data_IF_789285353241
#
_entry.id   IF_789285353241
#
_cell.length_a   1.000
_cell.length_b   1.000
_cell.length_c   1.000
_cell.angle_alpha   90.00
_cell.angle_beta   90.00
_cell.angle_gamma   90.00
#
_symmetry.space_group_name_H-M   'P 1'
#
loop_
_entity.id
_entity.type
_entity.pdbx_description
1 polymer ?
#
# COMPACT_ATOMS: atom_id res chain seq x y z
N UNK A 1 -18.63 1.90 14.20
CA UNK A 1 -17.64 3.45 14.02
C UNK A 1 -16.53 2.07 13.89
N UNK A 2 -15.61 2.46 13.29
CA UNK A 2 -14.36 1.89 12.72
C UNK A 2 -13.34 1.96 13.59
N UNK A 3 -12.31 0.19 13.96
CA UNK A 3 -11.22 0.75 15.22
C UNK A 3 -10.28 0.26 14.82
N UNK A 4 -8.81 0.86 14.86
CA UNK A 4 -7.93 0.46 14.99
C UNK A 4 -7.13 0.51 15.80
N UNK A 5 -6.83 -1.07 16.21
CA UNK A 5 -5.90 -1.67 17.43
C UNK A 5 -4.33 -1.67 17.17
N UNK A 6 -3.99 -1.57 18.40
CA UNK A 6 -2.29 -1.55 18.30
C UNK A 6 -2.19 -3.09 18.10
N UNK A 7 -0.96 -2.85 18.06
CA UNK A 7 -0.53 -4.61 17.65
C UNK A 7 1.27 -4.42 18.04
N UNK A 8 2.08 -5.69 18.19
CA UNK A 8 3.06 -6.15 18.21
C UNK A 8 3.77 -6.50 16.74
N UNK A 9 4.18 -4.99 16.28
CA UNK A 9 4.74 -4.75 15.27
C UNK A 9 6.19 -6.12 14.62
N UNK A 10 6.29 -6.74 13.81
CA UNK A 10 7.24 -7.37 13.46
C UNK A 10 8.13 -6.50 12.07
N UNK A 11 9.33 -6.03 12.17
CA UNK A 11 9.84 -4.57 11.78
C UNK A 11 11.12 -4.67 11.67
N UNK A 12 12.19 -4.37 10.69
CA UNK A 12 13.58 -4.03 10.82
C UNK A 12 14.01 -3.95 12.13
N UNK A 13 15.10 -3.96 12.30
CA UNK A 13 16.29 -3.03 13.30
C UNK A 13 16.43 -1.70 12.72
N UNK A 14 16.92 -0.47 12.89
CA UNK A 14 17.29 0.81 12.93
C UNK A 14 18.10 0.56 11.30
N UNK A 15 19.50 -0.26 12.29
CA UNK A 15 20.61 -0.96 11.10
C UNK A 15 20.08 -1.48 9.87
N UNK A 16 18.96 -2.25 9.86
CA UNK A 16 18.73 -2.89 8.75
C UNK A 16 17.67 -1.84 7.91
N UNK A 17 16.65 -1.26 8.89
CA UNK A 17 15.80 -0.37 7.76
C UNK A 17 15.89 0.07 6.41
N UNK A 18 17.52 0.34 6.28
CA UNK A 18 17.47 1.24 4.66
C UNK A 18 17.75 -0.03 3.59
N UNK A 19 18.53 -0.94 4.22
CA UNK A 19 18.36 -2.25 2.84
C UNK A 19 17.27 -2.84 3.01
N UNK A 20 16.12 -3.47 4.37
CA UNK A 20 15.03 -3.87 4.07
C UNK A 20 13.92 -2.83 3.46
N UNK A 21 13.93 -1.42 3.20
CA UNK A 21 13.15 -1.09 2.69
C UNK A 21 12.64 -1.20 1.06
N UNK A 22 11.89 -1.43 0.26
CA UNK A 22 11.23 -2.11 -0.77
C UNK A 22 9.94 -1.03 -1.41
N UNK A 23 9.85 -0.82 -2.50
CA UNK A 23 8.86 -0.55 -3.52
C UNK A 23 7.39 -1.54 -3.21
N UNK A 24 6.57 -1.17 -3.25
CA UNK A 24 5.42 -2.00 -3.84
C UNK A 24 5.82 -3.39 -4.78
N UNK A 25 4.76 -4.50 -4.10
CA UNK A 25 5.23 -5.79 -5.40
C UNK A 25 4.54 -5.33 -6.58
N UNK A 26 3.57 -4.70 -6.75
CA UNK A 26 2.44 -4.59 -7.70
C UNK A 26 3.39 -3.35 -9.31
N UNK A 27 3.88 -2.47 -8.63
CA UNK A 27 4.67 -1.57 -9.35
C UNK A 27 6.05 -1.49 -10.26
N UNK A 28 6.39 -3.41 -10.32
CA UNK A 28 7.47 -3.75 -11.03
C UNK A 28 7.24 -4.95 -11.55
N UNK A 29 8.05 -5.40 -12.50
CA UNK A 29 7.65 -6.75 -12.78
C UNK A 29 9.13 -7.48 -12.32
N UNK A 30 9.23 -8.95 -12.81
CA UNK A 30 10.48 -9.61 -12.07
C UNK A 30 11.12 -9.47 -12.13
N UNK A 31 11.57 -8.99 -13.36
CA UNK A 31 12.92 -8.44 -13.96
C UNK A 31 13.56 -7.11 -13.02
N UNK A 32 12.65 -6.38 -12.74
CA UNK A 32 12.90 -5.50 -11.96
C UNK A 32 12.92 -5.65 -10.89
N UNK A 33 12.13 -6.43 -10.01
CA UNK A 33 12.17 -6.64 -8.84
C UNK A 33 13.57 -7.80 -8.75
N UNK A 34 13.99 -8.38 -9.23
CA UNK A 34 15.27 -8.99 -9.53
C UNK A 34 16.97 -8.23 -9.01
N UNK A 35 16.61 -7.05 -10.09
CA UNK A 35 17.48 -6.03 -10.17
C UNK A 35 17.60 -5.17 -9.21
N UNK A 36 16.36 -4.89 -8.39
CA UNK A 36 15.69 -4.19 -7.15
C UNK A 36 16.20 -4.99 -5.46
N UNK A 37 16.14 -6.09 -5.42
CA UNK A 37 16.53 -7.33 -4.64
C UNK A 37 17.72 -7.92 -4.45
N UNK A 38 18.59 -6.99 -4.85
CA UNK A 38 19.93 -7.42 -4.85
C UNK A 38 21.06 -7.45 -3.11
N UNK A 39 20.07 -7.01 -2.73
CA UNK A 39 20.43 -6.91 -1.12
C UNK A 39 19.73 -8.09 -0.51
N UNK A 40 20.64 -9.50 0.11
CA UNK A 40 20.46 -10.14 0.59
C UNK A 40 18.72 -10.11 1.86
N UNK A 41 18.93 -8.50 2.39
CA UNK A 41 18.31 -8.07 3.56
C UNK A 41 16.92 -7.45 3.05
N UNK A 42 16.91 -7.09 1.67
CA UNK A 42 15.32 -6.61 0.97
C UNK A 42 14.18 -7.14 0.95
N UNK A 43 12.72 -6.19 1.47
CA UNK A 43 11.80 -6.86 1.61
C UNK A 43 11.44 -7.48 0.16
N UNK A 44 11.77 -6.94 -1.12
CA UNK A 44 11.42 -7.97 -1.83
C UNK A 44 11.63 -9.35 -1.79
N UNK A 45 12.39 -9.84 -1.09
CA UNK A 45 12.68 -11.22 -1.26
C UNK A 45 11.36 -11.96 -0.54
N UNK A 46 10.70 -10.84 0.16
CA UNK A 46 9.13 -11.64 1.00
C UNK A 46 7.82 -10.88 -0.47
N UNK A 47 8.36 -9.95 -0.67
CA UNK A 47 6.44 -9.44 -1.16
C UNK A 47 7.08 -10.03 -2.86
N UNK A 48 8.24 -10.58 -3.60
CA UNK A 48 8.34 -10.82 -4.80
C UNK A 48 9.34 -12.51 -4.74
N UNK A 49 9.25 -12.92 -3.68
CA UNK A 49 9.74 -14.24 -3.45
C UNK A 49 10.07 -15.07 -4.86
N UNK A 50 9.72 -14.63 -5.71
CA UNK A 50 9.50 -15.33 -6.98
C UNK A 50 11.53 -14.92 -7.96
N UNK A 51 11.74 -13.97 -7.37
CA UNK A 51 12.84 -13.42 -7.68
C UNK A 51 14.33 -14.73 -7.32
N UNK A 52 13.87 -15.50 -5.96
CA UNK A 52 14.80 -16.06 -5.53
C UNK A 52 14.81 -17.70 -6.13
N UNK A 53 13.84 -18.06 -7.24
CA UNK A 53 13.18 -19.30 -7.47
C UNK A 53 13.38 -19.38 -9.07
N UNK A 54 13.98 -20.06 -9.62
CA UNK A 54 14.15 -20.86 -11.26
C UNK A 54 13.18 -19.77 -12.36
N UNK A 55 13.51 -18.75 -13.42
CA UNK A 55 13.10 -18.59 -14.36
C UNK A 55 11.73 -19.43 -14.59
N UNK A 56 12.15 -20.71 -14.89
CA UNK A 56 11.26 -21.42 -15.18
C UNK A 56 9.73 -21.85 -14.08
N UNK A 57 9.86 -21.12 -13.08
CA UNK A 57 8.82 -20.81 -12.32
C UNK A 57 7.99 -19.72 -12.35
N UNK A 58 6.51 -20.21 -12.26
CA UNK A 58 5.43 -19.20 -12.72
C UNK A 58 5.65 -18.10 -11.43
N UNK A 59 5.38 -16.93 -11.68
CA UNK A 59 5.45 -16.00 -10.45
C UNK A 59 3.80 -16.00 -9.40
N UNK A 60 3.13 -17.27 -9.56
CA UNK A 60 1.97 -17.50 -9.06
C UNK A 60 2.14 -18.93 -8.75
N UNK A 61 2.88 -19.49 -8.94
CA UNK A 61 2.74 -20.83 -8.46
C UNK A 61 3.24 -20.86 -6.71
N UNK A 62 2.43 -21.81 -6.15
CA UNK A 62 2.84 -21.93 -4.59
C UNK A 62 3.77 -22.22 -3.87
N UNK A 63 5.11 -22.55 -5.24
CA UNK A 63 6.54 -22.58 -4.92
C UNK A 63 7.00 -20.97 -4.32
N UNK A 64 6.29 -20.28 -5.19
CA UNK A 64 7.00 -18.56 -4.39
C UNK A 64 6.43 -17.87 -3.39
N UNK A 65 4.77 -18.64 -2.55
CA UNK A 65 4.43 -18.05 -1.39
C UNK A 65 5.55 -19.19 -0.36
N UNK A 66 5.37 -20.17 -0.80
CA UNK A 66 6.45 -21.44 0.54
C UNK A 66 7.75 -20.77 0.40
N UNK A 67 8.78 -20.22 -0.69
CA UNK A 67 9.64 -19.14 -0.40
C UNK A 67 9.99 -18.32 0.26
N UNK A 68 8.56 -17.23 0.29
CA UNK A 68 8.10 -16.40 0.67
C UNK A 68 8.59 -16.54 2.33
N UNK A 69 7.43 -17.28 2.48
CA UNK A 69 7.48 -17.75 4.48
C UNK A 69 9.26 -18.28 5.09
N UNK A 70 9.60 -18.37 3.91
CA UNK A 70 10.84 -19.31 4.25
C UNK A 70 11.76 -18.44 4.62
N UNK A 71 11.59 -16.98 3.77
CA UNK A 71 12.67 -15.86 3.86
C UNK A 71 12.16 -15.22 4.77
N UNK A 72 10.61 -14.89 5.02
CA UNK A 72 10.44 -14.38 6.66
C UNK A 72 10.73 -14.78 7.62
N UNK A 73 10.96 -16.16 7.91
CA UNK A 73 11.48 -16.89 8.94
C UNK A 73 13.09 -16.75 8.95
N UNK A 74 13.83 -16.67 7.73
CA UNK A 74 15.18 -16.57 7.82
C UNK A 74 15.74 -14.89 8.15
N UNK A 75 14.53 -14.09 7.79
CA UNK A 75 14.70 -12.55 8.24
C UNK A 75 14.37 -12.63 9.86
N UNK A 76 14.17 -13.08 10.14
CA UNK A 76 13.41 -13.05 12.06
C UNK A 76 14.83 -14.04 12.75
N UNK A 77 15.22 -15.11 12.14
CA UNK A 77 16.24 -15.84 12.56
C UNK A 77 17.53 -15.18 12.58
N UNK A 78 18.10 -14.42 11.62
CA UNK A 78 19.04 -13.44 11.91
C UNK A 78 18.78 -12.35 12.25
N UNK A 79 17.49 -12.49 12.46
CA UNK A 79 17.22 -10.68 13.63
C UNK A 79 17.41 -9.57 12.36
N UNK A 80 17.16 -9.38 11.30
CA UNK A 80 16.95 -8.34 10.76
C UNK A 80 15.86 -7.70 10.56
N UNK A 81 14.72 -8.71 11.22
CA UNK A 81 13.43 -8.18 11.57
C UNK A 81 13.48 -8.53 12.84
N UNK A 82 12.51 -7.93 13.99
CA UNK A 82 12.37 -8.07 15.34
C UNK A 82 11.69 -7.88 16.18
N UNK A 83 10.47 -8.35 16.76
CA UNK A 83 9.29 -8.05 17.21
C UNK A 83 9.19 -7.22 18.27
N UNK A 84 7.90 -6.63 18.41
CA UNK A 84 8.38 -5.57 19.27
C UNK A 84 7.34 -6.35 20.72
N UNK A 85 7.62 -5.61 21.96
CA UNK A 85 7.94 -6.21 23.15
C UNK A 85 6.59 -5.73 23.47
N UNK A 86 5.86 -5.07 23.30
CA UNK A 86 4.93 -4.46 23.87
C UNK A 86 3.73 -3.47 22.11
N UNK A 87 2.12 -4.04 22.34
CA UNK A 87 1.18 -3.60 21.59
C UNK A 87 1.06 -1.57 21.59
N UNK A 88 1.71 -1.33 20.44
CA UNK A 88 1.62 0.39 19.79
C UNK A 88 0.76 0.51 18.96
N UNK A 89 0.19 1.69 18.41
CA UNK A 89 0.30 2.44 17.04
C UNK A 89 1.56 2.88 16.68
N UNK A 90 1.46 3.21 15.35
CA UNK A 90 2.64 3.45 15.03
C UNK A 90 2.45 4.90 13.92
N UNK A 91 3.31 5.87 13.89
CA UNK A 91 3.23 6.63 12.76
C UNK A 91 4.35 6.14 11.77
N UNK A 92 3.64 6.17 10.33
CA UNK A 92 4.30 6.22 9.53
C UNK A 92 4.45 7.57 8.22
N UNK A 93 5.32 7.92 7.74
CA UNK A 93 5.73 9.32 6.76
C UNK A 93 6.41 8.95 5.55
N UNK A 94 6.01 9.40 4.45
CA UNK A 94 6.17 9.37 3.03
C UNK A 94 6.53 10.43 2.86
N UNK A 95 7.77 10.70 2.33
CA UNK A 95 8.14 11.91 1.69
C UNK A 95 8.50 11.37 0.63
N UNK A 96 8.22 12.26 -0.80
CA UNK A 96 8.04 11.88 -1.90
C UNK A 96 8.24 13.52 -3.12
N UNK A 97 9.33 14.49 -3.66
CA UNK A 97 9.23 15.23 -4.49
C UNK A 97 8.86 16.64 -3.04
N UNK A 98 9.85 16.70 -2.11
CA UNK A 98 9.17 17.62 -0.87
C UNK A 98 7.38 17.64 0.09
N UNK A 99 6.79 16.42 -0.87
CA UNK A 99 5.60 16.64 -0.23
C UNK A 99 5.57 15.19 0.69
N UNK A 100 5.20 15.27 1.82
CA UNK A 100 5.08 14.19 3.36
C UNK A 100 3.33 14.00 3.34
N UNK A 101 3.35 12.68 3.87
CA UNK A 101 1.67 12.30 4.35
C UNK A 101 2.11 11.60 5.23
N UNK A 102 1.54 11.68 6.49
CA UNK A 102 1.36 11.20 7.68
C UNK A 102 0.38 10.15 7.91
N UNK A 103 0.73 8.60 8.38
CA UNK A 103 -0.81 8.11 8.33
C UNK A 103 -0.61 7.33 9.87
N UNK A 104 -1.60 7.06 10.36
CA UNK A 104 -1.05 5.85 11.65
C UNK A 104 -1.15 4.32 10.54
N UNK A 105 -0.49 3.84 11.69
CA UNK A 105 -0.49 2.03 11.39
C UNK A 105 -0.83 1.49 12.55
N UNK A 106 -1.78 0.52 12.28
CA UNK A 106 -2.91 -0.51 13.07
C UNK A 106 -3.24 -1.33 12.17
N UNK A 107 -4.33 -1.91 12.91
CA UNK A 107 -4.78 -2.96 12.49
C UNK A 107 -6.22 -3.01 12.85
N UNK A 108 -7.01 -3.04 11.67
CA UNK A 108 -8.19 -2.59 11.36
C UNK A 108 -9.16 -4.51 11.49
N UNK A 109 -10.47 -4.16 11.26
CA UNK A 109 -10.96 -5.08 11.83
C UNK A 109 -11.47 -6.13 10.84
N UNK A 110 -11.61 -6.94 10.16
CA UNK A 110 -12.14 -7.63 9.37
C UNK A 110 -13.94 -7.20 9.04
N UNK A 111 -14.27 -7.61 10.28
CA UNK A 111 -15.36 -7.06 10.57
C UNK A 111 -16.10 -5.53 9.97
N UNK A 112 -15.21 -4.86 9.78
CA UNK A 112 -15.41 -3.46 9.58
C UNK A 112 -15.55 -3.40 8.40
N UNK A 113 -14.55 -4.37 7.72
CA UNK A 113 -14.85 -4.28 6.39
C UNK A 113 -16.08 -4.85 6.03
N UNK A 114 -16.41 -6.06 6.56
CA UNK A 114 -17.51 -6.35 5.95
C UNK A 114 -19.13 -5.97 6.27
N UNK A 115 -19.47 -5.23 7.24
CA UNK A 115 -20.33 -4.17 7.50
C UNK A 115 -20.10 -2.89 6.64
N UNK A 116 -19.10 -2.98 5.86
CA UNK A 116 -19.10 -1.92 5.15
C UNK A 116 -18.83 -0.57 5.76
N UNK A 117 -18.35 -0.80 7.24
CA UNK A 117 -17.80 0.89 8.40
C UNK A 117 -16.43 1.19 7.50
N UNK A 118 -15.74 0.25 6.48
CA UNK A 118 -14.27 0.56 5.57
C UNK A 118 -15.27 0.51 4.22
N UNK A 119 -15.67 1.75 3.94
CA UNK A 119 -15.79 1.99 2.14
C UNK A 119 -14.85 1.52 1.58
N UNK A 120 -15.37 1.03 0.37
CA UNK A 120 -14.79 0.39 -0.98
C UNK A 120 -15.47 1.15 -2.10
N UNK A 121 -14.63 1.29 -2.90
CA UNK A 121 -14.87 1.98 -4.54
C UNK A 121 -14.43 1.38 -5.51
N UNK A 122 -13.92 0.26 -5.64
CA UNK A 122 -13.12 -0.99 -6.53
C UNK A 122 -13.60 -2.29 -6.63
N UNK A 123 -14.36 -2.85 -7.57
CA UNK A 123 -14.05 -4.05 -7.27
C UNK A 123 -13.16 -5.16 -7.85
N UNK A 124 -12.37 -6.20 -7.19
CA UNK A 124 -11.66 -6.89 -7.17
C UNK A 124 -11.84 -8.19 -7.95
N UNK A 125 -10.19 -8.43 -8.59
CA UNK A 125 -9.99 -9.15 -9.53
C UNK A 125 -9.71 -10.51 -8.97
N UNK A 126 -10.79 -11.42 -9.40
CA UNK A 126 -10.36 -13.12 -8.56
C UNK A 126 -9.55 -13.51 -8.70
N UNK A 127 -8.34 -12.97 -9.70
CA UNK A 127 -6.92 -14.12 -9.85
C UNK A 127 -6.31 -13.32 -9.23
N UNK A 128 -5.70 -11.74 -9.07
CA UNK A 128 -4.97 -11.41 -7.96
C UNK A 128 -5.80 -11.49 -6.55
N UNK A 129 -7.01 -11.75 -6.26
CA UNK A 129 -7.23 -11.97 -4.91
C UNK A 129 -6.58 -13.46 -4.49
N UNK A 130 -7.39 -14.46 -5.49
CA UNK A 130 -6.95 -15.76 -5.16
C UNK A 130 -5.23 -15.76 -4.64
N UNK A 131 -4.40 -15.29 -5.51
CA UNK A 131 -3.00 -15.10 -5.59
C UNK A 131 -2.58 -14.11 -4.07
N UNK A 132 -2.85 -13.44 -3.68
CA UNK A 132 -2.83 -12.45 -2.31
C UNK A 132 -3.46 -13.96 -1.40
N UNK A 133 -4.29 -14.44 -1.41
CA UNK A 133 -4.96 -14.90 0.15
C UNK A 133 -3.87 -16.51 0.35
N UNK A 134 -3.06 -16.98 -0.98
CA UNK A 134 -2.50 -17.89 -1.05
C UNK A 134 -0.96 -17.17 -0.15
N UNK A 135 -0.60 -16.03 -0.75
CA UNK A 135 0.72 -15.57 0.03
C UNK A 135 0.23 -15.20 1.85
N UNK A 136 -0.70 -14.66 2.07
CA UNK A 136 -1.21 -14.56 3.19
C UNK A 136 -1.48 -15.52 4.23
N UNK A 137 -2.35 -16.82 3.59
CA UNK A 137 -2.00 -17.57 4.14
C UNK A 137 -0.90 -18.84 4.77
N UNK A 138 0.11 -18.86 3.36
CA UNK A 138 1.09 -19.62 3.72
C UNK A 138 2.21 -19.00 4.33
N UNK A 139 2.02 -17.33 3.94
CA UNK A 139 3.31 -16.46 4.97
C UNK A 139 3.05 -16.30 6.64
N UNK A 140 1.43 -16.35 6.94
CA UNK A 140 1.00 -16.50 7.69
C UNK A 140 1.22 -14.65 8.49
N UNK A 141 1.23 -14.09 7.83
CA UNK A 141 1.38 -12.74 8.00
C UNK A 141 1.11 -11.62 6.86
N UNK A 142 0.52 -9.76 7.48
CA UNK A 142 0.15 -9.11 6.41
C UNK A 142 1.59 -8.48 6.26
N UNK A 143 1.65 -8.37 5.01
CA UNK A 143 3.23 -8.20 4.70
C UNK A 143 3.30 -6.79 4.20
N UNK A 144 2.19 -5.79 3.84
CA UNK A 144 2.26 -4.92 3.38
C UNK A 144 0.64 -4.24 3.97
N UNK A 145 0.76 -2.95 4.06
CA UNK A 145 -0.60 -2.85 4.45
C UNK A 145 -1.50 -1.78 3.76
N UNK A 146 -2.81 -2.60 4.08
CA UNK A 146 -3.84 -1.49 3.10
C UNK A 146 -3.59 -0.06 3.73
N UNK A 147 -3.98 0.67 2.69
CA UNK A 147 -4.23 2.18 2.26
C UNK A 147 -5.62 3.08 2.88
N UNK A 148 -5.40 3.47 3.86
CA UNK A 148 -6.85 3.96 4.49
C UNK A 148 -6.90 5.47 4.21
N UNK A 149 -7.96 6.19 3.73
CA UNK A 149 -8.32 7.60 4.31
C UNK A 149 -8.92 7.84 5.16
N UNK A 150 -8.98 9.07 6.44
CA UNK A 150 -10.47 9.23 7.11
C UNK A 150 -10.87 10.42 7.00
N UNK A 151 -11.45 11.20 7.52
CA UNK A 151 -11.84 12.70 7.54
C UNK A 151 -11.19 13.77 8.35
N UNK A 152 -10.25 14.34 8.87
CA UNK A 152 -9.27 14.70 9.48
C UNK A 152 -10.06 15.47 10.68
N UNK A 153 -9.20 14.64 11.98
CA UNK A 153 -9.66 14.72 13.10
C UNK A 153 -7.89 15.81 14.07
N UNK A 154 -8.49 16.31 14.57
CA UNK A 154 -7.84 18.03 15.30
C UNK A 154 -6.56 16.98 16.70
N UNK A 155 -7.21 15.93 17.10
CA UNK A 155 -6.74 15.12 18.14
C UNK A 155 -5.44 14.67 17.90
N UNK A 156 -6.23 13.32 16.16
CA UNK A 156 -4.54 12.91 15.34
C UNK A 156 -3.75 13.99 15.09
N UNK A 157 -4.10 14.87 14.72
CA UNK A 157 -2.88 15.98 14.09
C UNK A 157 -2.31 16.53 14.87
N UNK A 158 -2.80 16.75 16.14
CA UNK A 158 -2.22 17.16 17.35
C UNK A 158 -0.52 16.16 17.62
N UNK A 159 -1.00 14.98 17.98
CA UNK A 159 -0.12 13.91 18.65
C UNK A 159 0.62 13.71 17.42
N UNK A 160 0.11 13.37 16.19
CA UNK A 160 1.11 13.61 14.94
C UNK A 160 2.28 14.95 14.69
N UNK A 161 1.57 15.78 14.67
CA UNK A 161 2.39 17.05 14.56
C UNK A 161 3.45 16.85 16.19
N UNK A 162 3.03 16.28 17.05
CA UNK A 162 4.14 16.11 18.37
C UNK A 162 5.43 15.59 17.85
N UNK A 163 4.96 14.10 17.87
CA UNK A 163 5.46 12.71 18.03
C UNK A 163 6.59 12.96 16.53
N UNK A 164 6.24 13.38 15.24
CA UNK A 164 7.06 13.48 14.10
C UNK A 164 8.38 14.46 14.49
N UNK A 165 8.32 15.40 15.68
CA UNK A 165 9.80 16.03 15.55
C UNK A 165 10.76 15.49 16.57
N UNK A 166 10.13 14.15 17.00
CA UNK A 166 11.16 13.08 17.78
C UNK A 166 11.75 12.43 16.39
N UNK A 167 13.12 11.97 17.01
CA UNK A 167 13.70 11.01 16.13
C UNK A 167 12.61 9.55 15.45
N UNK A 168 12.49 9.16 14.92
CA UNK A 168 12.09 8.37 14.13
C UNK A 168 12.72 7.08 14.76
N UNK A 169 11.25 5.90 14.94
CA UNK A 169 12.27 4.91 15.35
C UNK A 169 13.32 4.15 14.19
N UNK A 170 12.75 4.25 12.77
CA UNK A 170 12.83 4.14 11.73
C UNK A 170 13.36 4.99 10.36
N UNK A 171 14.19 4.30 9.95
CA UNK A 171 14.37 5.44 8.51
C UNK A 171 14.71 4.77 7.51
N UNK A 172 14.33 4.96 5.86
CA UNK A 172 14.42 4.18 4.71
C UNK A 172 14.75 5.24 3.63
N UNK A 173 14.97 4.54 2.42
CA UNK A 173 14.88 5.60 1.22
C UNK A 173 14.92 4.67 0.36
N UNK A 174 13.28 4.53 -0.66
CA UNK A 174 13.13 4.01 -1.64
C UNK A 174 13.81 4.33 -3.33
N UNK A 175 14.66 3.44 -3.40
CA UNK A 175 14.91 3.56 -5.05
C UNK A 175 14.02 4.88 -6.30
N UNK A 176 12.95 5.14 -6.15
CA UNK A 176 12.41 6.27 -6.15
C UNK A 176 12.39 7.57 -5.92
N UNK A 177 13.42 7.75 -4.98
CA UNK A 177 13.90 8.72 -3.86
C UNK A 177 12.66 9.10 -3.00
N UNK A 178 11.71 8.31 -2.48
CA UNK A 178 10.80 8.15 -1.16
C UNK A 178 11.60 8.02 -0.13
N UNK A 179 11.18 8.98 0.67
CA UNK A 179 11.25 8.54 2.11
C UNK A 179 10.74 7.75 3.03
N UNK A 180 11.15 7.15 3.51
CA UNK A 180 10.48 6.61 5.02
C UNK A 180 10.85 6.62 6.09
N UNK A 181 10.17 6.97 6.93
CA UNK A 181 9.90 6.98 8.43
C UNK A 181 8.89 6.31 9.26
N UNK A 182 9.58 5.96 10.46
CA UNK A 182 8.43 4.86 11.09
C UNK A 182 8.53 5.82 13.13
N UNK A 183 7.61 6.02 13.73
CA UNK A 183 7.80 6.31 14.83
C UNK A 183 7.07 5.35 15.69
N UNK A 184 6.94 4.98 16.38
CA UNK A 184 6.26 4.05 18.13
C UNK A 184 5.73 4.52 18.65
N UNK A 185 3.88 4.97 19.00
CA UNK A 185 3.75 5.60 19.82
C UNK A 185 3.90 5.68 21.10
N UNK A 186 3.61 6.24 21.81
CA UNK A 186 4.00 5.73 23.71
C UNK A 186 2.38 5.24 24.08
N UNK A 187 2.51 4.38 25.10
CA UNK A 187 1.28 3.80 25.57
C UNK A 187 -0.12 5.21 25.78
N UNK A 188 0.28 6.32 26.25
CA UNK A 188 -0.70 7.11 26.36
C UNK A 188 -1.02 7.82 24.87
N UNK A 189 -0.32 7.90 24.02
CA UNK A 189 -0.32 8.88 22.64
C UNK A 189 -1.28 7.04 21.84
N UNK A 190 -0.84 6.03 22.03
CA UNK A 190 -1.43 5.24 21.84
C UNK A 190 -3.05 4.84 21.83
N UNK A 191 -3.29 5.07 23.38
CA UNK A 191 -4.56 5.20 23.81
C UNK A 191 -5.30 6.32 23.17
N UNK A 192 -4.82 7.81 23.05
CA UNK A 192 -5.65 8.74 22.43
C UNK A 192 -5.65 8.70 21.51
N UNK A 193 -4.77 8.21 20.58
CA UNK A 193 -4.92 7.96 19.02
C UNK A 193 -6.09 7.08 18.90
N UNK A 194 -6.17 5.76 19.38
CA UNK A 194 -6.92 4.70 19.57
C UNK A 194 -8.68 4.83 19.62
N UNK A 195 -8.96 6.12 20.51
CA UNK A 195 -9.91 6.46 20.85
C UNK A 195 -10.42 7.73 19.71
N UNK A 196 -9.44 8.58 19.29
CA UNK A 196 -9.62 9.64 18.70
C UNK A 196 -10.48 8.98 17.25
N UNK A 197 -9.55 7.96 16.85
CA UNK A 197 -9.42 6.84 16.01
C UNK A 197 -11.11 6.29 16.00
N UNK A 198 -11.23 5.97 16.73
CA UNK A 198 -12.92 4.78 17.27
C UNK A 198 -14.27 6.11 17.39
N UNK A 199 -13.71 7.61 17.47
CA UNK A 199 -14.78 8.32 17.73
C UNK A 199 -15.01 8.85 15.77
N UNK A 200 -14.55 8.63 14.56
CA UNK A 200 -14.71 8.20 13.32
C UNK A 200 -15.72 7.57 12.81
N UNK A 201 -16.28 7.96 11.88
CA UNK A 201 -17.50 7.51 11.14
C UNK A 201 -16.99 6.38 10.13
N UNK A 202 -16.24 6.62 9.68
CA UNK A 202 -16.38 6.04 8.28
C UNK A 202 -14.14 5.54 8.39
N UNK A 203 -13.71 4.86 7.91
CA UNK A 203 -12.77 4.39 6.75
C UNK A 203 -12.61 4.83 5.32
N UNK A 204 -12.31 4.79 4.36
CA UNK A 204 -12.16 4.96 2.99
C UNK A 204 -11.43 4.15 2.89
N UNK A 205 -11.22 2.97 1.85
CA UNK A 205 -9.82 2.60 1.04
C UNK A 205 -9.20 3.34 0.08
N UNK A 206 -7.87 3.65 0.18
CA UNK A 206 -7.19 4.55 -0.69
C UNK A 206 -6.78 4.31 -1.63
N UNK A 207 -5.99 3.03 -1.18
CA UNK A 207 -5.48 1.43 -2.19
C UNK A 207 -5.53 0.21 -1.17
N UNK A 208 -5.07 -0.54 -2.03
CA UNK A 208 -4.94 -2.19 -1.12
C UNK A 208 -6.72 -3.04 -1.66
N UNK A 209 -7.16 -2.33 -1.85
CA UNK A 209 -8.96 -3.35 -2.05
C UNK A 209 -8.58 -4.62 -2.53
N UNK A 210 -7.68 -5.28 -3.14
CA UNK A 210 -7.44 -6.91 -3.30
C UNK A 210 -6.56 -7.40 -2.03
N UNK A 211 -5.73 -6.54 -1.16
CA UNK A 211 -5.50 -6.91 -0.24
C UNK A 211 -6.39 -6.99 1.55
N UNK A 212 -6.97 -6.04 1.21
CA UNK A 212 -8.27 -6.09 2.38
C UNK A 212 -8.99 -7.03 2.06
N UNK A 213 -9.65 -7.41 0.73
CA UNK A 213 -10.52 -8.87 0.30
C UNK A 213 -9.66 -9.80 0.96
N UNK A 214 -8.46 -9.61 0.45
CA UNK A 214 -8.22 -11.40 0.49
C UNK A 214 -7.41 -11.52 2.04
N UNK A 215 -7.23 -10.28 2.61
CA UNK A 215 -7.12 -10.52 4.53
C UNK A 215 -8.47 -10.55 4.84
N UNK A 216 -9.91 -10.34 4.21
CA UNK A 216 -11.23 -10.61 5.06
C UNK A 216 -11.42 -11.67 4.87
N UNK A 217 -10.92 -12.48 3.16
CA UNK A 217 -11.41 -14.23 3.48
C UNK A 217 -10.60 -14.88 4.06
N UNK A 218 -9.28 -15.04 4.60
CA UNK A 218 -8.38 -15.14 5.22
C UNK A 218 -8.67 -15.37 6.98
N UNK A 219 -9.17 -14.37 7.16
CA UNK A 219 -9.97 -13.97 8.37
C UNK A 219 -11.43 -15.13 8.26
N UNK A 220 -12.24 -14.90 7.57
CA UNK A 220 -13.42 -15.86 7.52
C UNK A 220 -13.40 -17.38 7.33
N UNK A 221 -12.08 -17.98 6.74
CA UNK A 221 -12.23 -19.77 6.71
C UNK A 221 -11.39 -19.96 7.63
N UNK A 222 -10.81 -19.09 8.85
CA UNK A 222 -10.10 -19.70 9.86
C UNK A 222 -11.43 -19.89 11.25
N UNK A 223 -11.00 -20.62 12.07
CA UNK A 223 -11.85 -20.89 12.96
C UNK A 223 -11.86 -19.43 13.79
N UNK A 224 -13.81 -19.42 13.74
CA UNK A 224 -13.82 -18.09 14.80
C UNK A 224 -13.59 -18.05 15.92
N UNK A 225 -12.95 -17.05 16.46
CA UNK A 225 -12.51 -16.83 17.98
C UNK A 225 -12.37 -15.48 18.02
N UNK A 226 -13.05 -14.73 19.16
CA UNK A 226 -12.51 -13.49 19.84
C UNK A 226 -11.08 -13.74 19.75
N UNK A 227 -10.49 -12.08 19.07
CA UNK A 227 -9.36 -11.84 19.77
C UNK A 227 -8.76 -12.74 18.86
N UNK A 228 -8.99 -13.50 17.85
CA UNK A 228 -7.86 -14.23 16.82
C UNK A 228 -7.08 -13.15 16.07
N UNK A 229 -6.07 -13.08 15.92
CA UNK A 229 -4.93 -12.32 15.22
C UNK A 229 -5.23 -12.09 13.05
N UNK A 230 -6.13 -13.19 13.07
CA UNK A 230 -6.63 -13.33 11.70
C UNK A 230 -8.41 -12.61 11.17
N UNK A 231 -8.62 -12.11 12.79
CA UNK A 231 -10.09 -10.97 12.99
C UNK A 231 -9.55 -9.69 12.66
N UNK A 232 -8.09 -9.52 12.02
CA UNK A 232 -7.53 -8.10 11.91
C UNK A 232 -6.70 -8.29 10.41
N UNK A 233 -6.82 -7.16 9.95
CA UNK A 233 -5.54 -6.70 9.12
C UNK A 233 -4.89 -5.42 9.29
N UNK A 234 -3.33 -5.58 8.88
CA UNK A 234 -2.67 -4.49 8.76
C UNK A 234 -3.14 -3.56 7.64
N UNK A 235 -2.78 -2.17 8.07
CA UNK A 235 -3.51 -0.95 7.68
C UNK A 235 -2.62 0.12 8.03
N UNK A 236 -2.44 1.57 7.15
CA UNK A 236 -1.79 2.69 7.70
C UNK A 236 -3.21 3.68 6.84
N UNK A 237 -3.51 4.33 8.21
CA UNK A 237 -4.50 5.37 7.29
C UNK A 237 -4.18 6.94 7.50
N UNK A 238 -4.27 7.44 7.02
CA UNK A 238 -3.83 9.11 6.71
C UNK A 238 -5.29 10.10 6.22
N UNK A 239 -4.95 11.28 7.19
CA UNK A 239 -6.49 12.04 6.89
C UNK A 239 -6.53 12.66 5.57
N UNK A 240 -7.22 12.76 5.00
CA UNK A 240 -7.86 13.24 3.78
C UNK A 240 -7.57 14.36 3.33
N UNK A 241 -6.69 15.16 4.42
CA UNK A 241 -5.82 16.35 3.59
C UNK A 241 -4.21 16.00 3.94
N UNK A 242 -4.21 14.96 3.65
CA UNK A 242 -2.61 14.61 3.52
C UNK A 242 -2.83 13.52 2.09
N UNK A 243 -3.81 13.01 1.92
CA UNK A 243 -4.32 12.29 0.56
C UNK A 243 -3.81 13.01 -0.49
N UNK A 244 -3.13 12.38 -1.24
CA UNK A 244 -2.58 13.31 -2.83
C UNK A 244 -3.28 11.72 -3.87
N UNK A 245 -4.29 11.81 -4.48
CA UNK A 245 -4.39 11.39 -5.57
C UNK A 245 -3.65 11.36 -6.99
N UNK A 246 -2.96 10.53 -7.30
CA UNK A 246 -1.60 11.06 -8.44
C UNK A 246 -2.31 10.40 -9.46
N UNK A 247 -2.07 10.93 -10.68
CA UNK A 247 -2.32 11.00 -12.26
C UNK A 247 -1.94 8.95 -12.61
N UNK A 248 -2.97 8.37 -12.63
CA UNK A 248 -2.79 7.34 -13.49
C UNK A 248 -2.77 7.34 -14.83
N UNK A 249 -1.45 7.59 -15.52
CA UNK A 249 -1.06 7.44 -16.63
C UNK A 249 -0.56 6.46 -17.67
N UNK A 250 -2.28 5.88 -18.45
CA UNK A 250 -1.88 4.80 -19.55
C UNK A 250 -1.26 5.40 -20.91
N UNK A 251 0.09 4.27 -21.26
CA UNK A 251 0.14 4.08 -22.32
C UNK A 251 -0.31 3.81 -23.33
N UNK A 252 -0.86 3.71 -23.97
CA UNK A 252 -1.48 2.49 -25.43
C UNK A 252 -0.68 1.99 -26.12
N UNK A 253 -0.20 0.87 -26.31
CA UNK A 253 1.18 0.60 -26.99
C UNK A 253 0.38 0.18 -28.51
N UNK A 254 -0.40 -0.15 -29.17
CA UNK A 254 -1.19 -0.60 -29.53
C UNK A 254 -2.53 -0.26 -30.30
N UNK A 255 -2.61 0.72 -30.95
CA UNK A 255 -4.01 0.95 -31.47
C UNK A 255 -4.63 0.70 -33.00
N UNK A 256 -4.24 -1.08 -33.18
CA UNK A 256 -4.47 -1.12 -34.62
C UNK A 256 -3.72 -0.43 -35.77
N UNK A 257 -4.76 -0.59 -36.77
CA UNK A 257 -4.45 0.05 -38.20
C UNK A 257 -5.13 1.78 -38.23
N UNK A 258 -4.75 1.91 -37.11
CA UNK A 258 -5.38 3.87 -37.20
C UNK A 258 -4.34 4.74 -37.11
N UNK A 259 -4.24 5.51 -38.03
CA UNK A 259 -3.30 6.92 -37.67
C UNK A 259 -3.73 7.62 -36.67
N UNK A 260 -2.53 9.11 -36.47
CA UNK A 260 -3.41 9.78 -35.47
C UNK A 260 -4.48 10.41 -35.85
N UNK A 261 -4.23 11.08 -37.22
CA UNK A 261 -5.57 11.88 -37.42
C UNK A 261 -7.11 11.04 -37.72
N UNK A 262 -6.98 9.44 -38.19
CA UNK A 262 -8.09 9.02 -38.04
C UNK A 262 -8.49 8.54 -36.77
N UNK A 263 -7.57 8.11 -35.46
CA UNK A 263 -7.74 8.11 -34.18
C UNK A 263 -8.29 9.52 -33.31
N UNK A 264 -7.67 10.65 -34.19
CA UNK A 264 -8.74 11.79 -33.41
C UNK A 264 -9.67 12.21 -34.16
N UNK A 265 -10.51 11.62 -35.10
CA UNK A 265 -11.54 11.60 -36.06
C UNK A 265 -12.63 11.01 -34.95
N UNK A 266 -12.02 9.57 -34.62
CA UNK A 266 -12.96 8.79 -33.94
C UNK A 266 -13.01 9.00 -32.67
N UNK A 267 -12.27 9.96 -31.92
CA UNK A 267 -12.41 10.26 -30.04
C UNK A 267 -13.50 11.74 -30.47
N UNK A 268 -12.78 12.17 -31.80
CA UNK A 268 -13.98 13.49 -31.53
C UNK A 268 -15.45 13.16 -31.94
N UNK A 269 -15.96 11.66 -31.90
CA UNK A 269 -17.16 11.60 -31.51
C UNK A 269 -17.89 11.04 -30.09
N UNK A 270 -17.01 11.06 -29.44
CA UNK A 270 -17.17 10.82 -27.80
C UNK A 270 -16.84 12.20 -26.69
N UNK A 271 -15.81 12.95 -27.38
CA UNK A 271 -14.96 13.72 -26.73
C UNK A 271 -14.88 15.51 -27.20
N UNK A 272 -14.87 15.73 -26.47
CA UNK A 272 -14.75 17.27 -27.48
C UNK A 272 -12.61 17.44 -26.97
N UNK A 273 -12.22 17.41 -28.10
CA UNK A 273 -10.65 17.70 -28.44
C UNK A 273 -10.01 19.21 -28.77
N UNK A 274 -9.70 19.52 -27.91
CA UNK A 274 -8.44 20.86 -28.16
C UNK A 274 -7.07 20.64 -28.11
N UNK A 275 -6.41 20.94 -28.79
CA UNK A 275 -5.10 21.24 -29.09
C UNK A 275 -4.40 21.97 -27.99
N UNK A 276 -3.61 21.56 -27.29
CA UNK A 276 -2.50 22.54 -26.26
C UNK A 276 -1.01 22.60 -26.91
N UNK A 277 -0.72 23.85 -26.43
CA UNK A 277 0.67 24.18 -26.90
C UNK A 277 1.59 23.46 -25.90
N UNK A 278 0.94 22.98 -25.15
CA UNK A 278 2.09 22.32 -23.89
C UNK A 278 1.10 21.22 -22.95
N UNK A 279 1.42 20.29 -21.92
CA UNK A 279 0.65 19.55 -20.92
C UNK A 279 0.35 20.67 -20.14
N UNK A 280 -1.06 20.41 -20.04
CA UNK A 280 -2.03 20.68 -19.12
C UNK A 280 -2.77 19.54 -18.50
N UNK A 281 -2.67 19.52 -16.98
CA UNK A 281 -3.23 18.50 -16.20
C UNK A 281 -5.05 18.60 -16.65
N UNK A 282 -6.05 17.82 -16.62
CA UNK A 282 -7.07 17.51 -16.38
C UNK A 282 -7.75 18.96 -15.48
N UNK A 283 -8.47 19.40 -15.49
CA UNK A 283 -9.36 20.66 -14.74
C UNK A 283 -10.84 19.80 -14.30
N UNK A 284 -11.31 18.89 -14.71
CA UNK A 284 -12.80 18.22 -14.11
C UNK A 284 -13.24 16.97 -14.14
N UNK A 285 -13.89 16.31 -13.85
CA UNK A 285 -14.21 15.00 -13.25
C UNK A 285 -14.40 14.65 -15.06
N UNK A 286 -13.99 13.18 -15.66
CA UNK A 286 -14.20 13.10 -16.62
C UNK A 286 -13.16 13.28 -18.04
N UNK A 287 -12.35 14.67 -17.51
CA UNK A 287 -11.36 15.07 -18.70
C UNK A 287 -10.40 14.26 -18.46
N UNK A 288 -9.61 14.35 -19.41
CA UNK A 288 -7.78 13.56 -19.61
C UNK A 288 -6.95 14.53 -20.45
N UNK A 289 -5.83 14.48 -20.32
CA UNK A 289 -4.66 15.00 -21.31
C UNK A 289 -4.46 13.29 -22.11
N UNK A 290 -4.22 14.00 -23.45
CA UNK A 290 -3.65 12.65 -24.55
C UNK A 290 -2.28 13.65 -24.54
N UNK A 291 -1.22 12.90 -24.64
CA UNK A 291 -0.10 13.57 -25.82
C UNK A 291 -0.13 12.09 -27.29
N UNK A 292 -0.11 12.30 -28.69
CA UNK A 292 -0.46 12.02 -29.45
C UNK A 292 0.40 12.96 -30.44
N UNK A 293 0.83 12.22 -31.33
CA UNK A 293 2.00 12.43 -32.18
C UNK A 293 3.09 13.65 -32.20
N UNK A 294 3.42 13.90 -31.10
CA UNK A 294 4.51 14.90 -30.51
C UNK A 294 3.30 16.29 -30.31
N UNK A 295 2.14 16.37 -30.33
CA UNK A 295 1.09 16.88 -29.70
C UNK A 295 0.32 16.60 -28.54
N UNK A 296 -0.35 17.42 -27.97
CA UNK A 296 -0.78 17.44 -26.45
C UNK A 296 -2.54 17.67 -26.77
N UNK A 297 -3.22 17.51 -26.40
CA UNK A 297 -4.61 17.60 -26.37
C UNK A 297 -5.40 17.49 -24.78
N UNK A 298 -6.34 18.07 -24.87
CA UNK A 298 -7.27 18.37 -23.50
C UNK A 298 -8.99 17.62 -24.48
N UNK A 299 -9.27 16.57 -23.69
CA UNK A 299 -10.08 15.93 -24.45
C UNK A 299 -11.08 16.10 -22.78
#
# INVERSE_FOLDING_TARGET
MPKLRPFRALRPTSEAAPRVVALPYDVMNRQEAAAQGKDPDSYLHITRAEIDLPLSVEQHADQVHEQAAANLADFIDRGVLVREDRPCLYLYRETWRGAAQVGIVGCAQVADYQDGTIKRHEKTLAIKEADRIKHFDRVNAHTEPVFLTYRANQEIDEITARVTKEAPLLEGETLDGTRHELWALSDEDTTLAARALHGLDYFYIADGHHRSASAAKVGISRPQRAGAPWNEFLVVAVPDHDLRCLPYNRLVLDWGDTNPEQFLANLAQVAVITELGKFAPPENPGAFSMYLGGKWYAC
#
